data_IF_340826589041
#
_entry.id   IF_340826589041
#
_cell.length_a   1.000
_cell.length_b   1.000
_cell.length_c   1.000
_cell.angle_alpha   90.00
_cell.angle_beta   90.00
_cell.angle_gamma   90.00
#
_symmetry.space_group_name_H-M   'P 1'
#
loop_
_entity.id
_entity.type
_entity.pdbx_description
1 polymer ?
#
# COMPACT_ATOMS: atom_id res chain seq x y z
N UNK A 1 5.43 5.08 22.87
CA UNK A 1 4.68 5.17 21.31
C UNK A 1 3.73 4.35 21.02
N UNK A 2 2.80 3.78 21.31
CA UNK A 2 2.32 2.51 20.91
C UNK A 2 2.09 2.41 19.15
N UNK A 3 2.83 2.36 18.27
CA UNK A 3 2.53 2.36 16.91
C UNK A 3 1.25 1.50 16.28
N UNK A 4 0.19 2.37 15.82
CA UNK A 4 -0.86 1.89 15.35
C UNK A 4 -0.86 0.61 14.25
N UNK A 5 -1.61 -0.47 14.61
CA UNK A 5 -1.06 -1.75 14.27
C UNK A 5 -2.67 -1.86 13.20
N UNK A 6 -2.77 -2.12 11.71
CA UNK A 6 -3.55 -2.04 10.94
C UNK A 6 -4.03 -3.53 10.77
N UNK A 7 -2.96 -4.63 10.92
CA UNK A 7 -3.00 -6.29 10.97
C UNK A 7 -1.45 -6.63 11.29
N UNK A 8 -1.54 -7.65 12.29
CA UNK A 8 -0.81 -7.87 12.48
C UNK A 8 -0.60 -9.91 12.09
N UNK A 9 1.00 -10.02 11.60
CA UNK A 9 1.38 -10.94 10.71
C UNK A 9 2.02 -11.99 11.47
N UNK A 10 2.63 -13.11 10.62
CA UNK A 10 3.92 -13.63 11.12
C UNK A 10 5.20 -13.16 10.74
N UNK A 11 4.98 -12.82 9.88
CA UNK A 11 5.77 -11.84 8.48
C UNK A 11 6.36 -10.67 8.99
N UNK A 12 5.13 -9.69 8.91
CA UNK A 12 5.16 -8.22 9.10
C UNK A 12 3.80 -7.79 9.68
N UNK A 13 3.59 -6.32 9.91
CA UNK A 13 2.91 -5.55 10.47
C UNK A 13 2.55 -4.72 9.67
N UNK A 14 1.26 -4.57 9.17
CA UNK A 14 0.51 -3.07 8.21
C UNK A 14 0.46 -1.82 9.26
N UNK A 15 0.55 -0.89 8.61
CA UNK A 15 1.15 0.16 9.50
C UNK A 15 0.49 0.98 8.94
N UNK A 16 0.12 1.42 7.73
CA UNK A 16 -0.99 1.96 6.87
C UNK A 16 -0.72 1.46 5.73
N UNK A 17 -2.36 2.04 4.95
CA UNK A 17 -2.53 1.07 3.83
C UNK A 17 -3.76 2.03 3.04
N UNK A 18 -2.93 2.41 1.69
CA UNK A 18 -4.07 3.36 0.78
C UNK A 18 -4.82 2.01 0.06
N UNK A 19 -6.04 1.94 -0.51
CA UNK A 19 -6.84 0.92 -1.06
C UNK A 19 -7.41 1.58 -2.16
N UNK A 20 -7.69 1.13 -3.59
CA UNK A 20 -8.84 1.24 -4.30
C UNK A 20 -9.38 -0.21 -4.66
N UNK A 21 -10.52 0.11 -4.97
CA UNK A 21 -11.52 -1.66 -5.59
C UNK A 21 -12.00 -1.33 -6.79
N UNK A 22 -12.20 -2.15 -7.63
CA UNK A 22 -12.94 -2.36 -8.64
C UNK A 22 -14.20 -3.68 -8.64
N UNK A 23 -14.64 -4.05 -9.73
CA UNK A 23 -15.55 -5.09 -9.73
C UNK A 23 -14.80 -6.20 -9.37
N UNK A 24 -13.95 -6.55 -9.62
CA UNK A 24 -12.98 -7.76 -9.53
C UNK A 24 -12.03 -7.88 -8.45
N UNK A 25 -11.08 -6.44 -8.47
CA UNK A 25 -10.00 -6.58 -7.55
C UNK A 25 -10.09 -5.53 -6.27
N UNK A 26 -9.37 -5.72 -5.12
CA UNK A 26 -8.76 -4.78 -4.31
C UNK A 26 -6.81 -4.24 -4.42
N UNK A 27 -6.97 -3.09 -5.03
CA UNK A 27 -5.28 -2.69 -5.34
C UNK A 27 -5.45 -2.26 -3.72
N UNK A 28 -3.69 -2.32 -3.47
CA UNK A 28 -3.18 -1.43 -2.19
C UNK A 28 -1.72 -1.35 -2.14
N UNK A 29 -1.54 -0.32 -1.77
CA UNK A 29 -0.10 0.47 -1.68
C UNK A 29 -0.13 0.37 0.64
N UNK A 30 0.68 -0.22 0.96
CA UNK A 30 1.00 -0.39 1.97
C UNK A 30 2.31 -0.38 2.48
N UNK A 31 2.36 0.48 4.01
CA UNK A 31 3.32 0.87 5.07
C UNK A 31 3.66 -0.58 5.57
N UNK A 32 4.63 -1.28 5.39
CA UNK A 32 4.79 -2.58 6.44
C UNK A 32 6.01 -2.34 7.54
N UNK A 33 5.48 -2.91 8.45
CA UNK A 33 7.35 -3.32 9.34
C UNK A 33 7.44 -4.52 9.55
N UNK A 34 8.44 -4.91 8.80
CA UNK A 34 9.23 -6.60 8.60
C UNK A 34 10.01 -7.05 9.99
N UNK A 35 8.99 -7.82 10.71
CA UNK A 35 9.45 -8.02 11.80
C UNK A 35 11.08 -8.73 11.69
N UNK A 36 11.44 -9.69 10.74
CA UNK A 36 12.83 -10.15 10.99
C UNK A 36 14.22 -9.12 10.45
N UNK A 37 14.07 -8.16 9.90
CA UNK A 37 14.98 -7.00 9.52
C UNK A 37 14.72 -5.81 10.24
N UNK A 38 13.71 -5.51 11.25
CA UNK A 38 13.40 -4.63 12.07
C UNK A 38 13.28 -3.21 11.11
N UNK A 39 12.74 -3.08 9.83
CA UNK A 39 12.39 -1.95 9.06
C UNK A 39 10.95 -1.80 8.52
N UNK A 40 10.82 -0.28 8.35
CA UNK A 40 9.78 -0.12 7.39
C UNK A 40 9.49 -0.39 6.11
N UNK A 41 8.78 -1.09 5.38
CA UNK A 41 9.26 -0.67 3.72
C UNK A 41 7.57 -0.63 3.11
N UNK A 42 7.79 -0.07 1.36
CA UNK A 42 6.31 -0.18 0.88
C UNK A 42 6.17 -1.41 0.20
N UNK A 43 4.99 -1.84 0.12
CA UNK A 43 4.41 -3.24 -0.63
C UNK A 43 3.32 -2.28 -1.32
N UNK A 44 3.50 -3.74 -3.21
CA UNK A 44 2.15 -3.24 -3.32
C UNK A 44 1.25 -4.31 -3.19
N UNK A 45 0.24 -4.38 -2.96
CA UNK A 45 -0.65 -6.07 -2.84
C UNK A 45 -2.14 -6.16 -3.56
N UNK A 46 -2.27 -7.32 -3.89
CA UNK A 46 -3.52 -7.48 -4.85
C UNK A 46 -4.25 -7.99 -3.99
N UNK A 47 -5.52 -7.96 -3.66
CA UNK A 47 -7.02 -8.93 -2.79
C UNK A 47 -8.04 -9.06 -3.87
N UNK A 48 -8.16 -10.08 -3.71
CA UNK A 48 -9.58 -10.65 -4.39
C UNK A 48 -10.29 -11.52 -2.89
N UNK A 49 -11.58 -11.35 -3.51
CA UNK A 49 -12.87 -12.10 -2.85
C UNK A 49 -12.78 -13.48 -3.73
N UNK A 50 -12.69 -14.23 -2.83
CA UNK A 50 -13.28 -16.01 -2.93
C UNK A 50 -14.08 -16.71 -2.31
N UNK A 51 -14.77 -17.47 -3.20
CA UNK A 51 -15.96 -18.42 -2.53
C UNK A 51 -15.48 -18.64 -0.95
N UNK A 52 -14.43 -18.55 -0.32
CA UNK A 52 -14.19 -18.92 0.40
C UNK A 52 -13.16 -18.43 1.90
N UNK A 53 -13.42 -16.83 1.63
CA UNK A 53 -12.90 -15.60 2.53
C UNK A 53 -13.10 -14.58 1.06
N UNK A 54 -13.34 -13.89 1.66
CA UNK A 54 -12.81 -11.66 1.67
C UNK A 54 -11.44 -11.40 2.02
N UNK A 55 -11.27 -10.47 1.01
CA UNK A 55 -9.75 -9.84 0.95
C UNK A 55 -8.30 -11.27 0.81
N UNK A 56 -8.73 -11.93 0.12
CA UNK A 56 -7.55 -13.43 -0.28
C UNK A 56 -6.39 -12.62 -1.20
N UNK A 57 -5.28 -12.33 -0.62
CA UNK A 57 -4.02 -11.99 -1.16
C UNK A 57 -3.31 -13.04 -2.24
N UNK A 58 -3.49 -12.52 -3.74
CA UNK A 58 -2.59 -12.99 -4.42
C UNK A 58 -1.19 -12.70 -4.72
N UNK A 59 -0.34 -13.87 -4.78
CA UNK A 59 0.80 -13.51 -5.60
C UNK A 59 0.80 -13.49 -6.95
N UNK A 60 0.99 -11.81 -7.15
CA UNK A 60 0.99 -11.46 -8.21
C UNK A 60 0.65 -9.79 -8.22
N UNK A 61 1.89 -8.92 -7.93
CA UNK A 61 1.26 -7.95 -6.87
C UNK A 61 0.82 -6.69 -7.23
N UNK A 62 0.63 -6.35 -8.49
CA UNK A 62 -0.22 -5.60 -8.80
C UNK A 62 0.28 -5.20 -10.45
N UNK A 63 -0.98 -5.40 -11.68
CA UNK A 63 -1.24 -4.87 -12.83
C UNK A 63 -1.94 -4.21 -13.08
N UNK A 64 -2.16 -2.58 -13.39
CA UNK A 64 -2.88 -1.42 -13.33
C UNK A 64 -2.52 -0.21 -14.19
N UNK A 65 -4.01 0.19 -14.61
CA UNK A 65 -3.81 1.48 -15.80
C UNK A 65 -3.05 2.59 -15.18
N UNK A 66 -2.71 3.65 -15.82
CA UNK A 66 -1.57 4.58 -15.22
C UNK A 66 -3.09 5.47 -14.68
N UNK A 67 -4.09 5.74 -14.65
CA UNK A 67 -5.35 6.23 -14.09
C UNK A 67 -5.86 5.81 -12.99
N UNK A 68 -5.49 4.38 -12.47
CA UNK A 68 -5.71 3.47 -11.68
C UNK A 68 -4.76 3.67 -10.50
N UNK A 69 -3.62 3.67 -11.21
CA UNK A 69 -2.12 4.14 -10.49
C UNK A 69 -2.10 5.47 -10.15
N UNK A 70 -2.58 6.63 -10.63
CA UNK A 70 -2.69 7.74 -9.84
C UNK A 70 -3.62 7.31 -8.67
N UNK A 71 -4.82 7.47 -8.98
CA UNK A 71 -5.91 6.98 -8.17
C UNK A 71 -5.04 6.01 -7.00
N UNK A 72 -4.35 5.35 -6.73
CA UNK A 72 -3.72 5.00 -6.24
C UNK A 72 -2.66 5.26 -5.43
N UNK A 73 -2.03 6.26 -5.93
CA UNK A 73 -0.93 6.94 -5.11
C UNK A 73 -1.86 8.16 -4.46
N UNK A 74 -2.58 8.73 -5.11
CA UNK A 74 -3.64 9.73 -4.31
C UNK A 74 -4.47 9.02 -3.19
N UNK A 75 -4.49 8.14 -3.18
CA UNK A 75 -5.30 7.52 -1.62
C UNK A 75 -3.85 6.72 -0.77
N UNK A 76 -2.90 6.31 -1.30
CA UNK A 76 -1.88 6.03 -0.44
C UNK A 76 -1.24 7.73 -0.16
N UNK A 77 -1.23 8.93 -0.62
CA UNK A 77 -0.68 9.92 0.05
C UNK A 77 -1.72 10.72 1.07
N UNK A 78 -3.02 10.36 0.72
CA UNK A 78 -4.05 10.87 1.76
C UNK A 78 -3.77 9.74 3.38
N UNK A 79 -3.94 8.35 2.92
CA UNK A 79 -3.85 7.53 3.83
C UNK A 79 -2.37 7.43 4.69
N UNK A 80 -1.55 7.80 4.42
CA UNK A 80 -0.54 8.41 5.13
C UNK A 80 0.30 7.72 4.40
N UNK A 81 0.64 6.67 3.86
CA UNK A 81 1.59 5.40 3.52
C UNK A 81 3.07 6.55 3.37
N UNK A 82 2.96 7.12 2.53
CA UNK A 82 4.35 7.80 2.31
C UNK A 82 4.62 8.53 3.60
N UNK A 83 5.90 9.30 4.02
CA UNK A 83 6.51 10.40 4.50
C UNK A 83 6.31 11.53 4.26
N UNK A 84 5.95 13.04 4.84
CA UNK A 84 5.83 14.13 4.28
C UNK A 84 7.02 14.30 3.58
N UNK A 85 8.54 14.21 3.81
CA UNK A 85 9.85 14.31 3.00
C UNK A 85 9.14 13.69 1.82
N UNK A 86 8.94 12.67 1.80
CA UNK A 86 9.30 11.45 0.48
C UNK A 86 8.60 12.34 -0.38
N UNK A 87 7.39 12.45 0.03
CA UNK A 87 6.01 13.20 -0.61
C UNK A 87 6.89 14.70 -1.74
N UNK A 88 7.57 15.60 -0.29
CA UNK A 88 7.90 16.62 -1.04
C UNK A 88 9.31 16.72 -2.12
N UNK A 89 10.31 15.54 -2.21
CA UNK A 89 11.22 14.90 -2.47
C UNK A 89 10.92 14.45 -3.79
N UNK A 90 9.46 13.54 -4.14
CA UNK A 90 9.14 13.38 -5.37
C UNK A 90 8.26 14.49 -5.93
N UNK A 91 7.87 15.71 -5.62
CA UNK A 91 7.49 17.03 -5.85
C UNK A 91 8.47 17.57 -6.46
N UNK A 92 9.52 17.30 -6.09
CA UNK A 92 10.59 18.31 -6.63
C UNK A 92 11.54 17.41 -7.85
N UNK A 93 11.14 16.02 -7.81
CA UNK A 93 11.72 15.61 -8.94
C UNK A 93 10.61 15.84 -10.35
N UNK A 94 9.68 15.79 -9.86
CA UNK A 94 8.51 15.55 -10.98
C UNK A 94 8.08 17.28 -11.19
N UNK A 95 8.63 18.77 -10.41
CA UNK A 95 8.76 19.43 -10.86
C UNK A 95 9.97 20.23 -11.54
N UNK A 96 10.98 19.20 -11.79
CA UNK A 96 11.99 19.44 -12.42
C UNK A 96 12.59 19.25 -13.75
N UNK A 97 11.24 18.68 -14.66
CA UNK A 97 11.18 18.26 -15.76
C UNK A 97 10.58 20.02 -16.51
#
# INVERSE_FOLDING_TARGET
MTRKVIKDTKYCQILNQGKVADEEYTYSIEKIFIKAVKRDEIRFSLYKDTIRSAERYIPRSLDVTEEQLLQLMKESITSGVFSKEFIKNLSQILNQK
#
